data_IF_256813060898
#
_entry.id   IF_256813060898
#
_cell.length_a   1.000
_cell.length_b   1.000
_cell.length_c   1.000
_cell.angle_alpha   90.00
_cell.angle_beta   90.00
_cell.angle_gamma   90.00
#
_symmetry.space_group_name_H-M   'P 1'
#
loop_
_entity.id
_entity.type
_entity.pdbx_description
1 polymer ?
#
# COMPACT_ATOMS: atom_id res chain seq x y z
N UNK A 1 -17.65 13.03 -14.12
CA UNK A 1 -17.43 13.78 -14.94
C UNK A 1 -18.36 15.48 -14.70
N UNK A 2 -17.82 16.55 -15.19
CA UNK A 2 -18.13 17.88 -15.43
C UNK A 2 -18.21 17.93 -16.63
N UNK A 3 -19.41 18.01 -17.17
CA UNK A 3 -20.09 18.32 -18.40
C UNK A 3 -19.23 19.66 -18.92
N UNK A 4 -18.69 20.71 -18.28
CA UNK A 4 -18.49 21.88 -18.54
C UNK A 4 -16.65 21.83 -18.91
N UNK A 5 -16.31 20.53 -18.53
CA UNK A 5 -14.54 21.03 -19.11
C UNK A 5 -14.88 20.19 -20.21
N UNK A 6 -15.71 19.15 -20.76
CA UNK A 6 -15.89 18.44 -22.70
C UNK A 6 -16.41 19.85 -23.28
N UNK A 7 -16.96 20.73 -22.70
CA UNK A 7 -17.08 22.05 -23.78
C UNK A 7 -15.66 22.72 -23.97
N UNK A 8 -14.57 23.07 -23.08
CA UNK A 8 -13.45 24.21 -22.80
C UNK A 8 -12.09 23.37 -23.56
N UNK A 9 -12.47 21.99 -23.48
CA UNK A 9 -11.00 20.76 -23.87
C UNK A 9 -10.62 20.97 -25.50
N UNK A 10 -11.85 20.52 -26.12
CA UNK A 10 -11.87 20.24 -27.21
C UNK A 10 -12.12 18.58 -27.74
N UNK A 11 -11.14 18.04 -28.28
CA UNK A 11 -11.13 16.28 -28.43
C UNK A 11 -10.01 15.74 -27.45
N UNK A 12 -10.71 15.32 -26.43
CA UNK A 12 -10.00 14.64 -25.38
C UNK A 12 -8.68 13.36 -25.83
N UNK A 13 -8.07 13.25 -25.84
CA UNK A 13 -7.19 11.99 -25.82
C UNK A 13 -7.71 11.07 -25.17
N UNK A 14 -7.93 9.93 -25.14
CA UNK A 14 -7.90 8.29 -24.62
C UNK A 14 -7.11 8.53 -23.21
N UNK A 15 -5.73 8.74 -23.60
CA UNK A 15 -5.14 8.72 -22.04
C UNK A 15 -5.62 10.21 -21.23
N UNK A 16 -5.83 11.04 -21.89
CA UNK A 16 -6.57 12.93 -20.77
C UNK A 16 -8.04 12.32 -20.20
N UNK A 17 -8.52 11.36 -20.91
CA UNK A 17 -9.90 11.00 -20.02
C UNK A 17 -9.51 9.70 -19.23
N UNK A 18 -8.63 8.76 -19.38
CA UNK A 18 -7.99 7.92 -18.31
C UNK A 18 -7.59 9.07 -16.72
N UNK A 19 -7.09 10.28 -17.25
CA UNK A 19 -6.45 11.11 -16.21
C UNK A 19 -7.46 11.66 -15.66
N UNK A 20 -8.48 11.95 -16.20
CA UNK A 20 -9.45 12.71 -15.11
C UNK A 20 -9.94 12.09 -14.47
N UNK A 21 -10.55 10.27 -14.79
CA UNK A 21 -11.42 9.36 -13.97
C UNK A 21 -10.26 9.14 -12.63
N UNK A 22 -8.93 9.57 -13.16
CA UNK A 22 -8.27 8.75 -12.10
C UNK A 22 -8.13 9.96 -10.91
N UNK A 23 -8.17 11.05 -11.65
CA UNK A 23 -8.45 12.70 -10.50
C UNK A 23 -9.45 12.36 -10.08
N UNK A 24 -10.54 12.18 -10.50
CA UNK A 24 -12.10 12.25 -10.04
C UNK A 24 -11.95 11.28 -9.05
N UNK A 25 -11.37 10.13 -9.12
CA UNK A 25 -11.61 8.66 -8.00
C UNK A 25 -10.53 9.72 -6.98
N UNK A 26 -9.14 9.39 -7.24
CA UNK A 26 -8.49 9.78 -6.01
C UNK A 26 -8.46 11.13 -4.83
N UNK A 27 -8.89 11.81 -5.44
CA UNK A 27 -9.27 13.26 -5.42
C UNK A 27 -7.83 13.62 -4.38
N UNK A 28 -6.54 13.55 -4.67
CA UNK A 28 -5.50 13.47 -4.00
C UNK A 28 -5.07 15.20 -3.67
N UNK A 29 -5.90 15.92 -4.56
CA UNK A 29 -5.46 17.19 -4.16
C UNK A 29 -5.85 17.89 -2.69
N UNK A 30 -7.21 16.58 -2.45
CA UNK A 30 -7.85 17.08 -0.91
C UNK A 30 -6.71 16.82 0.17
N UNK A 31 -6.05 16.05 0.14
CA UNK A 31 -5.33 15.31 1.19
C UNK A 31 -3.51 16.18 1.44
N UNK A 32 -3.60 17.05 0.29
CA UNK A 32 -2.44 18.20 0.33
C UNK A 32 -2.87 19.15 1.54
N UNK A 33 -1.65 19.67 2.41
CA UNK A 33 -2.20 20.71 3.16
C UNK A 33 -2.02 22.05 2.55
N UNK A 34 -3.73 22.56 3.16
CA UNK A 34 -3.68 23.86 2.73
C UNK A 34 -2.81 24.95 3.37
N UNK A 35 -1.75 25.73 3.07
CA UNK A 35 -1.35 26.51 3.77
C UNK A 35 -2.18 27.95 4.14
N UNK A 36 -2.27 27.69 5.03
CA UNK A 36 -2.55 29.51 5.92
C UNK A 36 -1.75 30.45 5.57
N UNK A 37 -1.47 30.94 4.77
CA UNK A 37 -0.42 32.57 4.49
C UNK A 37 -0.87 33.42 5.12
N UNK A 38 0.16 33.95 6.24
CA UNK A 38 0.45 35.71 6.53
C UNK A 38 0.77 36.34 5.89
N UNK A 39 1.92 36.11 5.13
CA UNK A 39 3.22 36.95 4.64
C UNK A 39 3.35 36.75 3.92
N UNK A 40 4.46 37.53 2.51
CA UNK A 40 5.35 36.68 1.39
C UNK A 40 4.58 36.47 -0.41
N UNK A 41 5.44 36.32 -0.87
CA UNK A 41 4.79 35.52 -2.30
C UNK A 41 3.97 34.36 -2.25
N UNK A 42 2.51 33.93 -2.44
CA UNK A 42 1.60 32.91 -2.61
C UNK A 42 2.80 32.08 -2.85
N UNK A 43 3.13 31.04 -2.46
CA UNK A 43 3.38 29.83 -3.32
C UNK A 43 2.25 29.38 -4.19
N UNK A 44 2.76 28.64 -5.10
CA UNK A 44 2.02 27.80 -6.01
C UNK A 44 1.18 26.90 -5.46
N UNK A 45 0.31 26.21 -5.44
CA UNK A 45 -0.92 26.06 -4.96
C UNK A 45 -0.19 24.25 -5.21
N UNK A 46 0.14 23.62 -3.89
CA UNK A 46 0.52 22.34 -3.91
C UNK A 46 -0.25 21.26 -4.59
N UNK A 47 -1.97 21.34 -4.67
CA UNK A 47 -3.22 21.17 -5.07
C UNK A 47 -3.06 20.62 -6.71
N UNK A 48 -2.29 21.47 -6.75
CA UNK A 48 -2.29 21.48 -8.69
C UNK A 48 -1.06 21.00 -9.09
N UNK A 49 0.09 21.05 -8.20
CA UNK A 49 1.34 20.08 -8.42
C UNK A 49 0.94 18.52 -8.15
N UNK A 50 0.28 18.29 -7.40
CA UNK A 50 -0.12 17.19 -6.53
C UNK A 50 -0.57 16.37 -7.84
N UNK A 51 -1.64 17.06 -8.33
CA UNK A 51 -2.49 16.57 -9.99
C UNK A 51 -1.49 16.56 -10.97
N UNK A 52 -0.19 17.25 -11.15
CA UNK A 52 0.16 17.20 -12.53
C UNK A 52 1.70 15.85 -12.20
N UNK A 53 1.93 15.44 -10.84
CA UNK A 53 2.37 14.46 -10.48
C UNK A 53 1.46 12.94 -10.57
N UNK A 54 0.24 13.03 -10.40
CA UNK A 54 -0.35 11.73 -10.97
C UNK A 54 -0.61 11.95 -12.79
N UNK A 55 -1.14 12.93 -13.24
CA UNK A 55 -0.47 13.09 -14.48
C UNK A 55 0.51 12.34 -15.25
N UNK A 56 1.96 13.01 -14.55
CA UNK A 56 3.19 12.25 -15.06
C UNK A 56 3.40 10.65 -14.88
N UNK A 57 2.15 10.40 -14.02
CA UNK A 57 2.70 8.66 -13.74
C UNK A 57 1.37 8.44 -15.24
N UNK A 58 0.43 8.84 -14.90
CA UNK A 58 -0.46 8.04 -16.21
C UNK A 58 -0.28 8.25 -17.47
N UNK A 59 0.53 9.02 -18.13
CA UNK A 59 1.47 9.78 -19.49
C UNK A 59 2.18 8.61 -19.27
N UNK A 60 3.05 8.36 -18.31
CA UNK A 60 4.58 7.54 -18.26
C UNK A 60 5.37 8.31 -18.66
N UNK A 61 5.17 9.85 -18.54
CA UNK A 61 6.27 10.30 -18.48
C UNK A 61 7.47 10.01 -17.13
N UNK A 62 9.31 10.15 -17.78
CA UNK A 62 10.31 9.87 -17.00
C UNK A 62 10.74 10.91 -16.06
N UNK A 63 10.58 11.98 -16.29
CA UNK A 63 11.27 13.58 -16.37
C UNK A 63 10.36 14.27 -15.70
N UNK A 64 10.73 15.21 -14.47
CA UNK A 64 9.79 15.99 -14.46
C UNK A 64 10.10 17.55 -14.99
N UNK A 65 11.19 17.58 -15.76
CA UNK A 65 11.51 18.39 -17.14
C UNK A 65 10.15 17.91 -18.28
N UNK A 66 10.24 16.67 -18.40
CA UNK A 66 9.32 16.32 -19.47
C UNK A 66 8.13 16.72 -19.42
N UNK A 67 7.61 16.45 -17.90
CA UNK A 67 5.97 17.17 -17.54
C UNK A 67 6.16 18.47 -17.07
N UNK A 68 7.02 19.40 -17.24
CA UNK A 68 6.69 20.55 -17.46
C UNK A 68 6.35 21.20 -18.91
N UNK A 69 7.72 20.44 -19.62
CA UNK A 69 7.48 20.44 -21.43
C UNK A 69 6.04 20.48 -21.79
N UNK A 70 5.34 19.03 -21.36
CA UNK A 70 4.38 19.02 -22.11
C UNK A 70 2.92 19.48 -21.32
N UNK A 71 2.97 19.92 -20.00
CA UNK A 71 2.04 20.96 -19.63
C UNK A 71 2.28 22.14 -20.35
N UNK A 72 3.38 22.61 -20.82
CA UNK A 72 3.73 23.80 -21.33
C UNK A 72 2.92 24.06 -22.62
N UNK A 73 3.18 22.96 -23.20
CA UNK A 73 2.66 22.31 -24.59
C UNK A 73 0.89 21.76 -24.69
N UNK A 74 0.54 21.64 -23.98
CA UNK A 74 -0.74 20.89 -23.75
C UNK A 74 -1.95 21.80 -22.75
N UNK A 75 -2.68 23.01 -23.31
CA UNK A 75 -3.32 23.40 -22.25
C UNK A 75 -4.92 22.86 -21.57
N UNK A 76 -4.75 21.42 -22.54
CA UNK A 76 -6.03 21.00 -21.98
C UNK A 76 -5.29 20.19 -20.73
N UNK A 77 -3.95 19.55 -20.65
CA UNK A 77 -3.71 19.08 -19.78
C UNK A 77 -3.38 19.90 -18.83
N UNK A 78 -3.22 21.13 -18.92
CA UNK A 78 -2.81 22.30 -17.92
C UNK A 78 -4.12 22.40 -17.22
N UNK A 79 -5.64 22.33 -17.82
CA UNK A 79 -6.21 22.86 -17.18
C UNK A 79 -7.03 21.45 -16.65
N UNK A 80 -6.81 20.22 -17.21
CA UNK A 80 -7.17 19.19 -16.15
C UNK A 80 -6.79 18.69 -14.32
N UNK A 81 -5.19 19.36 -14.49
CA UNK A 81 -4.30 19.27 -13.54
C UNK A 81 -4.64 20.83 -12.61
N UNK A 82 -5.57 21.57 -13.11
CA UNK A 82 -5.75 22.56 -12.37
C UNK A 82 -5.15 23.78 -12.35
N UNK A 83 -4.13 23.71 -13.34
CA UNK A 83 -3.36 25.16 -13.54
C UNK A 83 -4.23 26.45 -14.34
N UNK A 84 -3.63 27.20 -13.92
CA UNK A 84 -4.71 29.10 -14.37
C UNK A 84 -3.88 28.58 -15.84
N UNK A 85 -4.23 29.08 -16.91
CA UNK A 85 -3.77 29.00 -18.15
C UNK A 85 -2.87 30.36 -18.31
N UNK A 86 -3.17 31.78 -17.68
CA UNK A 86 -2.56 32.44 -17.96
C UNK A 86 -1.11 32.71 -17.29
N UNK A 87 -1.09 31.98 -15.89
CA UNK A 87 -0.15 32.06 -15.06
C UNK A 87 1.20 31.38 -15.56
N UNK A 88 2.48 31.94 -15.40
CA UNK A 88 3.33 30.98 -15.44
C UNK A 88 3.33 29.59 -15.12
N UNK A 89 4.04 28.44 -15.28
CA UNK A 89 4.49 27.09 -14.91
C UNK A 89 5.38 27.33 -13.85
N UNK A 90 5.09 26.89 -12.82
CA UNK A 90 6.15 26.77 -11.52
C UNK A 90 7.46 25.86 -12.34
N UNK A 91 8.45 26.43 -11.93
CA UNK A 91 10.15 25.85 -11.87
C UNK A 91 10.37 24.33 -11.74
N UNK A 92 11.26 23.38 -12.12
CA UNK A 92 11.51 22.06 -12.07
C UNK A 92 12.28 22.30 -10.43
N UNK A 93 12.27 23.36 -9.65
CA UNK A 93 13.15 23.21 -8.75
C UNK A 93 12.27 23.67 -7.20
N UNK A 94 10.56 24.11 -8.01
CA UNK A 94 9.29 24.12 -7.16
C UNK A 94 9.02 22.47 -7.47
N UNK A 95 8.89 22.19 -8.25
CA UNK A 95 8.12 20.34 -8.55
C UNK A 95 9.03 19.82 -7.85
N UNK A 96 10.42 19.85 -7.61
CA UNK A 96 11.41 19.00 -6.57
C UNK A 96 11.16 19.08 -5.08
N UNK A 97 10.39 20.13 -4.88
CA UNK A 97 10.27 20.82 -3.28
C UNK A 97 9.21 20.05 -3.21
N UNK A 98 7.99 20.38 -3.73
CA UNK A 98 6.76 19.96 -3.55
C UNK A 98 6.89 18.36 -3.56
N UNK A 99 7.76 17.43 -4.21
CA UNK A 99 7.63 16.05 -4.20
C UNK A 99 8.42 15.60 -2.92
N UNK A 100 9.40 16.36 -2.48
CA UNK A 100 10.17 16.11 -1.17
C UNK A 100 8.80 16.40 0.06
N UNK A 101 7.91 17.37 -0.25
CA UNK A 101 7.30 17.59 0.86
C UNK A 101 6.05 16.87 0.96
N UNK A 102 5.11 16.23 -0.43
CA UNK A 102 4.71 14.77 -0.37
C UNK A 102 4.90 13.64 -0.50
N UNK A 103 6.42 13.30 -0.67
CA UNK A 103 7.22 12.00 0.42
C UNK A 103 7.32 12.17 1.40
N UNK A 104 7.85 13.45 2.41
CA UNK A 104 7.31 13.17 3.58
C UNK A 104 6.19 12.94 4.47
N UNK A 105 4.80 13.69 3.99
CA UNK A 105 3.65 13.41 4.31
C UNK A 105 3.52 12.46 3.88
N UNK A 106 3.63 11.06 3.00
CA UNK A 106 3.22 10.37 3.11
C UNK A 106 1.46 10.26 2.00
N UNK A 107 1.46 11.75 0.98
CA UNK A 107 0.36 12.00 0.39
C UNK A 107 -0.03 10.47 -0.66
N UNK A 108 0.58 9.84 -1.16
CA UNK A 108 -0.02 8.78 -1.94
C UNK A 108 -0.25 7.97 -0.95
N UNK A 109 0.61 7.29 0.00
CA UNK A 109 -0.22 6.46 1.25
C UNK A 109 -1.42 6.72 1.91
N UNK A 110 -1.30 7.80 2.11
CA UNK A 110 -2.91 8.72 3.14
C UNK A 110 -4.24 8.38 1.72
N UNK A 111 -3.48 8.84 0.78
CA UNK A 111 -4.94 9.31 -0.41
C UNK A 111 -5.32 7.56 -0.92
N UNK A 112 -4.68 6.10 -0.41
CA UNK A 112 -4.35 5.39 -1.04
C UNK A 112 -5.39 4.60 -0.28
N UNK A 113 -4.76 4.87 1.32
CA UNK A 113 -5.31 4.10 2.54
C UNK A 113 -6.88 4.94 2.74
N UNK A 114 -7.26 6.03 2.48
CA UNK A 114 -8.85 6.22 2.40
C UNK A 114 -9.31 5.71 1.42
N UNK A 115 -9.10 5.97 -0.06
CA UNK A 115 -9.91 4.95 -1.13
C UNK A 115 -9.45 3.69 -0.43
N UNK A 116 -8.88 2.59 -0.25
CA UNK A 116 -9.12 1.57 0.00
C UNK A 116 -10.40 1.48 1.17
N UNK A 117 -10.62 1.80 2.70
CA UNK A 117 -11.77 2.27 3.40
C UNK A 117 -12.45 2.49 3.11
N UNK A 118 -12.69 3.56 2.33
CA UNK A 118 -14.14 4.15 2.10
C UNK A 118 -14.72 3.18 0.72
N UNK A 119 -14.15 1.97 -0.29
CA UNK A 119 -14.65 1.17 -1.20
C UNK A 119 -14.57 0.48 -1.09
N UNK A 120 -13.43 -0.75 0.38
CA UNK A 120 -13.15 -1.83 0.48
C UNK A 120 -13.34 -2.17 1.68
N UNK A 121 -13.61 -1.04 2.72
CA UNK A 121 -13.35 -1.49 4.82
C UNK A 121 -14.45 -2.50 4.81
N UNK A 122 -15.60 -2.57 4.36
CA UNK A 122 -16.68 -3.75 5.00
C UNK A 122 -16.19 -4.84 3.74
N UNK A 123 -15.72 -4.85 3.03
CA UNK A 123 -15.22 -6.21 2.03
C UNK A 123 -14.17 -6.83 2.78
N UNK A 124 -13.98 -8.31 2.61
CA UNK A 124 -12.35 -9.17 2.97
C UNK A 124 -12.43 -9.58 1.75
N UNK A 125 -11.44 -9.10 1.24
CA UNK A 125 -10.34 -9.21 0.20
C UNK A 125 -9.88 -10.65 -0.19
N UNK A 126 -10.60 -11.88 0.43
CA UNK A 126 -9.76 -13.27 0.39
C UNK A 126 -8.04 -13.93 -0.69
N UNK A 127 -7.55 -12.27 -1.25
CA UNK A 127 -6.87 -12.97 -2.20
C UNK A 127 -5.61 -13.04 -1.24
N UNK A 128 -5.14 -14.20 -0.77
CA UNK A 128 -3.76 -14.33 -0.32
C UNK A 128 -2.88 -14.65 -1.44
N UNK A 129 -2.06 -13.09 -1.10
CA UNK A 129 -0.95 -13.31 -2.06
C UNK A 129 0.40 -13.89 -1.11
N UNK A 130 0.59 -15.19 -1.34
CA UNK A 130 1.47 -16.12 -0.53
C UNK A 130 2.62 -15.57 -1.01
N UNK A 131 3.47 -14.04 -0.96
CA UNK A 131 4.97 -13.99 -1.00
C UNK A 131 5.40 -15.45 0.03
N UNK A 132 6.69 -15.79 -0.91
CA UNK A 132 7.83 -16.41 -0.39
C UNK A 132 8.58 -15.69 1.35
N UNK A 133 7.73 -14.84 2.01
CA UNK A 133 8.20 -14.49 2.72
C UNK A 133 8.09 -15.47 4.36
N UNK A 134 9.54 -15.55 4.89
CA UNK A 134 9.50 -16.46 5.77
C UNK A 134 8.84 -16.15 6.95
N UNK A 135 7.76 -16.72 6.92
CA UNK A 135 6.63 -16.67 8.29
C UNK A 135 7.67 -17.53 8.85
N UNK A 136 8.11 -16.54 10.43
CA UNK A 136 8.80 -17.72 11.85
C UNK A 136 7.97 -18.66 12.74
N UNK A 137 7.26 -19.59 11.61
CA UNK A 137 6.66 -20.85 11.62
C UNK A 137 7.46 -22.23 12.37
N UNK A 138 7.17 -23.19 12.79
CA UNK A 138 8.21 -24.34 12.82
C UNK A 138 7.79 -24.86 11.52
N UNK A 139 8.93 -25.47 10.93
CA UNK A 139 8.36 -26.35 9.75
C UNK A 139 8.50 -27.58 10.16
N UNK A 140 8.47 -28.51 11.25
CA UNK A 140 8.48 -29.37 11.77
C UNK A 140 7.30 -29.83 13.18
N UNK A 141 6.57 -30.45 13.47
CA UNK A 141 5.86 -31.34 14.39
C UNK A 141 6.83 -31.17 15.56
N UNK A 142 6.55 -30.36 16.94
CA UNK A 142 7.42 -30.55 18.16
C UNK A 142 7.29 -31.85 18.25
N UNK A 143 8.08 -33.07 18.59
CA UNK A 143 8.32 -34.12 19.22
C UNK A 143 7.56 -33.76 20.55
N UNK A 144 6.64 -35.10 20.80
CA UNK A 144 6.43 -34.91 22.30
C UNK A 144 7.10 -35.55 22.87
N UNK A 145 8.21 -35.19 23.63
CA UNK A 145 8.84 -36.42 24.35
C UNK A 145 7.52 -36.84 25.27
N UNK A 146 8.16 -38.14 24.88
CA UNK A 146 7.54 -39.09 25.42
C UNK A 146 7.98 -39.27 26.95
N UNK A 147 6.89 -38.89 28.21
CA UNK A 147 7.18 -38.51 29.36
C UNK A 147 7.31 -40.74 29.92
N UNK A 148 8.46 -40.51 30.28
CA UNK A 148 8.55 -42.23 30.82
C UNK A 148 7.99 -41.35 32.38
N UNK A 149 6.77 -41.98 32.12
CA UNK A 149 5.65 -42.52 32.85
C UNK A 149 6.46 -44.04 33.79
N UNK A 150 7.09 -43.72 34.55
CA UNK A 150 8.22 -45.05 35.68
C UNK A 150 6.39 -45.61 36.26
N UNK A 151 5.52 -46.95 35.48
CA UNK A 151 4.43 -47.78 35.78
C UNK A 151 5.84 -48.57 36.32
N UNK A 152 5.27 -48.77 37.63
CA UNK A 152 5.99 -49.07 38.94
C UNK A 152 5.61 -51.01 37.98
N UNK A 153 6.99 -52.12 38.17
CA UNK A 153 6.60 -53.16 37.27
C UNK A 153 5.89 -53.45 38.03
N UNK A 154 4.45 -54.68 37.87
CA UNK A 154 3.78 -55.49 38.54
C UNK A 154 4.76 -56.77 38.83
N UNK A 155 4.90 -57.13 40.11
CA UNK A 155 5.50 -57.88 40.64
C UNK A 155 4.86 -59.08 40.40
N UNK A 156 5.50 -59.76 38.98
CA UNK A 156 5.01 -61.27 38.62
C UNK A 156 5.67 -62.49 39.57
N UNK A 157 4.83 -63.22 39.56
CA UNK A 157 5.00 -64.52 40.63
C UNK A 157 6.04 -65.54 40.87
N UNK A 158 6.43 -65.60 42.05
CA UNK A 158 8.05 -66.11 42.50
C UNK A 158 8.56 -67.79 41.26
N UNK A 159 9.44 -67.52 40.86
CA UNK A 159 10.22 -68.71 39.98
C UNK A 159 10.17 -69.91 41.27
N UNK A 160 9.70 -70.59 41.00
CA UNK A 160 9.49 -72.06 41.69
C UNK A 160 10.95 -72.92 40.88
N UNK A 161 11.97 -72.90 41.58
CA UNK A 161 12.68 -74.30 41.80
C UNK A 161 13.71 -73.67 42.43
N UNK A 162 14.38 -74.27 43.77
CA UNK A 162 15.35 -75.06 44.26
C UNK A 162 14.68 -75.44 45.91
N UNK A 163 14.76 -76.62 46.28
CA UNK A 163 15.19 -77.39 47.18
C UNK A 163 13.90 -77.39 48.47
N UNK A 164 12.92 -77.88 48.88
CA UNK A 164 12.56 -78.18 49.85
C UNK A 164 12.29 -79.77 50.39
N UNK A 165 13.23 -80.51 50.52
CA UNK A 165 12.96 -82.31 51.03
C UNK A 165 11.39 -82.50 51.59
N UNK A 166 10.80 -83.42 50.77
CA UNK A 166 9.65 -83.79 51.19
C UNK A 166 10.25 -84.83 52.14
N UNK A 167 9.35 -84.56 53.79
CA UNK A 167 9.19 -85.88 54.41
C UNK A 167 8.61 -86.78 54.20
N UNK A 168 9.61 -88.37 53.99
CA UNK A 168 8.47 -89.04 54.12
C UNK A 168 7.57 -89.92 54.91
N UNK A 169 6.55 -90.12 54.78
CA UNK A 169 5.38 -90.61 55.64
C UNK A 169 5.11 -91.69 55.02
N UNK A 170 4.84 -92.86 55.97
CA UNK A 170 4.55 -94.36 56.23
C UNK A 170 5.80 -95.44 55.17
#
# INVERSE_FOLDING_TARGET
MIPALHQEIGLLTPKLEKLIHILEWSRIEEFVTRFSYRTGRPPHELAWLANAFVAKVVLGLTTTVHLIERLNMDKALQRICGFPLHKKLPSASTFSRAFETFAKDKLAERAHEVLIKMHFGDRLIGHISRDGTAIKVRERPQKIDKVDTDKPKLKGRPRKDKDEKRPIKL
#
